data_IF_487194014901
#
_entry.id   IF_487194014901
#
_cell.length_a   1.000
_cell.length_b   1.000
_cell.length_c   1.000
_cell.angle_alpha   90.00
_cell.angle_beta   90.00
_cell.angle_gamma   90.00
#
_symmetry.space_group_name_H-M   'P 1'
#
loop_
_entity.id
_entity.type
_entity.pdbx_description
1 polymer ?
#
# COMPACT_ATOMS: atom_id res chain seq x y z
N UNK A 1 -18.85 -7.41 -11.26
CA UNK A 1 -17.62 -8.32 -10.99
C UNK A 1 -17.63 -10.02 -9.76
N UNK A 2 -18.46 -10.77 -9.69
CA UNK A 2 -18.71 -11.68 -8.93
C UNK A 2 -17.90 -12.76 -9.70
N UNK A 3 -16.44 -13.29 -8.37
CA UNK A 3 -16.21 -14.56 -9.23
C UNK A 3 -14.64 -15.29 -9.99
N UNK A 4 -14.28 -13.82 -10.30
CA UNK A 4 -12.74 -13.58 -10.52
C UNK A 4 -11.82 -13.88 -9.35
N UNK A 5 -10.86 -15.18 -9.81
CA UNK A 5 -9.79 -15.32 -8.56
C UNK A 5 -8.68 -14.48 -8.69
N UNK A 6 -7.74 -14.41 -7.95
CA UNK A 6 -6.42 -13.51 -8.37
C UNK A 6 -5.61 -14.06 -9.05
N UNK A 7 -5.76 -15.14 -9.50
CA UNK A 7 -4.62 -16.06 -10.06
C UNK A 7 -5.11 -15.64 -11.41
N UNK A 8 -6.77 -15.12 -11.82
CA UNK A 8 -6.99 -14.95 -13.22
C UNK A 8 -6.69 -13.61 -13.53
N UNK A 9 -6.04 -13.03 -12.80
CA UNK A 9 -5.89 -11.49 -13.05
C UNK A 9 -4.87 -11.64 -14.06
N UNK A 10 -3.93 -12.09 -14.55
CA UNK A 10 -2.91 -12.03 -15.73
C UNK A 10 -4.03 -12.34 -17.03
N UNK A 11 -5.10 -12.64 -16.76
CA UNK A 11 -5.90 -12.79 -18.10
C UNK A 11 -6.56 -11.57 -18.98
N UNK A 12 -6.47 -11.03 -18.05
CA UNK A 12 -7.04 -9.15 -17.62
C UNK A 12 -6.49 -8.50 -18.66
N UNK A 13 -6.90 -7.65 -19.96
CA UNK A 13 -5.34 -6.51 -20.23
C UNK A 13 -5.49 -5.34 -19.52
N UNK A 14 -4.45 -4.80 -19.30
CA UNK A 14 -3.94 -3.95 -18.34
C UNK A 14 -4.45 -2.35 -18.19
N UNK A 15 -4.91 -2.21 -19.55
CA UNK A 15 -5.43 -1.17 -20.06
C UNK A 15 -6.48 -1.30 -19.62
N UNK A 16 -7.52 -1.98 -19.85
CA UNK A 16 -9.08 -1.86 -19.24
C UNK A 16 -8.85 -1.71 -17.53
N UNK A 17 -7.85 -2.70 -16.67
CA UNK A 17 -7.50 -2.58 -15.49
C UNK A 17 -7.21 -0.93 -15.09
N UNK A 18 -6.33 -0.23 -15.97
CA UNK A 18 -5.93 1.34 -15.57
C UNK A 18 -7.05 2.15 -15.55
N UNK A 19 -7.86 1.46 -16.31
CA UNK A 19 -9.13 2.64 -16.48
C UNK A 19 -10.71 2.51 -15.24
N UNK A 20 -10.52 1.05 -14.82
CA UNK A 20 -11.53 0.96 -13.37
C UNK A 20 -11.28 2.32 -12.27
N UNK A 21 -12.65 2.51 -12.43
CA UNK A 21 -12.71 3.40 -11.52
C UNK A 21 -12.72 2.63 -10.12
N UNK A 22 -12.45 3.37 -9.02
CA UNK A 22 -12.47 3.22 -7.69
C UNK A 22 -13.68 2.31 -7.04
N UNK A 23 -13.66 2.04 -6.62
CA UNK A 23 -14.90 1.03 -6.22
C UNK A 23 -15.40 2.06 -4.98
N UNK A 24 -16.90 2.54 -5.17
CA UNK A 24 -17.27 3.17 -3.49
C UNK A 24 -16.02 4.49 -3.83
N UNK A 25 -15.57 4.63 -4.46
CA UNK A 25 -14.75 5.95 -4.54
C UNK A 25 -13.54 5.55 -3.49
N UNK A 26 -13.30 4.53 -3.07
CA UNK A 26 -12.17 4.32 -2.21
C UNK A 26 -11.38 3.21 -2.50
N UNK A 27 -11.97 2.26 -2.75
CA UNK A 27 -10.66 0.94 -3.26
C UNK A 27 -10.87 1.67 -4.52
N UNK A 28 -8.73 1.26 -5.50
CA UNK A 28 -8.63 1.35 -6.26
C UNK A 28 -6.95 0.92 -6.48
N UNK A 29 -6.61 0.99 -7.92
CA UNK A 29 -4.95 1.11 -7.74
C UNK A 29 -4.42 2.31 -6.95
N UNK A 30 -2.85 1.96 -6.53
CA UNK A 30 -2.08 3.03 -6.33
C UNK A 30 -2.60 3.59 -5.02
N UNK A 31 -2.64 2.46 -3.75
CA UNK A 31 -4.11 2.73 -2.70
C UNK A 31 -3.08 3.67 -1.81
N UNK A 32 -1.92 3.67 -1.84
CA UNK A 32 -1.17 4.62 -0.65
C UNK A 32 -1.35 5.80 -0.86
N UNK A 33 -0.87 6.14 -2.12
CA UNK A 33 -1.18 7.21 -3.47
C UNK A 33 -2.26 7.82 -2.73
N UNK A 34 -2.90 7.12 -3.06
CA UNK A 34 -4.75 7.92 -2.89
C UNK A 34 -4.67 8.46 -1.25
N UNK A 35 -3.92 7.34 -0.38
CA UNK A 35 -5.06 7.68 1.51
C UNK A 35 -3.71 8.81 1.54
N UNK A 36 -2.63 9.18 0.45
CA UNK A 36 -1.64 10.28 0.51
C UNK A 36 -2.37 11.44 -0.06
N UNK A 37 -3.55 11.34 -0.68
CA UNK A 37 -4.57 12.47 -1.30
C UNK A 37 -4.16 12.99 -3.09
N UNK A 38 -2.96 11.86 -3.26
CA UNK A 38 -2.69 11.99 -4.71
C UNK A 38 -4.03 11.70 -5.58
N UNK A 39 -3.40 12.09 -6.70
CA UNK A 39 -4.26 11.61 -8.30
C UNK A 39 -3.72 10.67 -8.46
N UNK A 40 -4.46 9.37 -9.08
CA UNK A 40 -4.17 8.09 -9.70
C UNK A 40 -3.20 8.34 -10.87
N UNK A 41 -2.76 9.30 -11.47
CA UNK A 41 -2.29 9.57 -12.31
C UNK A 41 -0.95 10.45 -12.35
N UNK A 42 -0.71 10.52 -11.43
CA UNK A 42 0.67 11.83 -11.01
C UNK A 42 1.93 11.14 -11.83
N UNK A 43 2.75 12.17 -11.93
CA UNK A 43 3.49 12.35 -12.76
C UNK A 43 4.61 11.82 -11.90
N UNK A 44 5.98 10.96 -12.47
CA UNK A 44 6.91 10.72 -11.12
C UNK A 44 7.50 12.34 -10.93
N UNK A 45 7.72 12.87 -11.35
CA UNK A 45 8.37 14.23 -10.42
C UNK A 45 7.64 14.59 -9.25
N UNK A 46 6.43 15.29 -9.54
CA UNK A 46 5.60 15.01 -8.50
C UNK A 46 5.47 14.00 -7.56
N UNK A 47 5.38 12.73 -7.95
CA UNK A 47 5.57 11.54 -6.72
C UNK A 47 7.09 11.52 -6.00
N UNK A 48 7.47 12.34 -6.58
CA UNK A 48 9.21 12.72 -5.77
C UNK A 48 8.99 13.62 -4.76
N UNK A 49 8.58 14.50 -5.43
CA UNK A 49 8.55 15.62 -4.56
C UNK A 49 7.74 15.11 -3.35
N UNK A 50 6.57 14.32 -3.43
CA UNK A 50 5.71 14.43 -2.73
C UNK A 50 6.12 13.12 -1.57
N UNK A 51 7.05 12.21 -1.96
CA UNK A 51 7.42 11.28 -1.16
C UNK A 51 8.23 12.04 0.01
N UNK A 52 9.07 12.98 -0.55
CA UNK A 52 9.91 14.21 0.14
C UNK A 52 9.05 15.07 1.10
N UNK A 53 7.96 15.32 0.68
CA UNK A 53 7.31 15.55 1.60
C UNK A 53 6.50 15.01 2.62
N UNK A 54 6.05 13.92 2.35
CA UNK A 54 5.98 12.78 3.49
C UNK A 54 6.75 12.56 4.45
N UNK A 55 8.03 12.22 4.27
CA UNK A 55 9.40 11.97 4.75
C UNK A 55 9.53 13.32 5.81
N UNK A 56 9.15 14.57 5.57
CA UNK A 56 9.09 15.62 5.59
C UNK A 56 8.27 16.08 6.94
N UNK A 57 6.86 15.46 6.78
CA UNK A 57 5.32 15.87 7.72
C UNK A 57 5.88 14.48 8.62
N UNK A 58 5.97 13.29 8.33
CA UNK A 58 6.13 12.20 9.35
C UNK A 58 6.77 11.77 10.41
N UNK A 59 6.83 11.65 11.66
CA UNK A 59 8.10 11.64 12.52
C UNK A 59 8.58 9.83 12.22
N UNK A 60 7.80 9.26 11.99
CA UNK A 60 7.49 8.06 11.78
C UNK A 60 6.57 7.08 11.09
N UNK A 61 6.46 6.55 10.11
CA UNK A 61 5.48 5.64 9.26
C UNK A 61 5.43 4.42 9.94
N UNK A 62 4.41 3.12 10.00
CA UNK A 62 4.26 1.95 10.43
C UNK A 62 4.38 0.96 9.49
N UNK A 63 5.07 0.45 9.45
CA UNK A 63 4.58 -1.10 8.49
C UNK A 63 4.08 -1.58 8.87
N UNK A 64 2.66 -2.61 8.48
CA UNK A 64 2.04 -3.94 8.46
C UNK A 64 3.01 -5.08 8.62
N UNK A 65 3.81 -5.16 7.88
CA UNK A 65 4.81 -6.41 7.39
C UNK A 65 5.56 -6.84 8.85
N UNK A 66 6.17 -5.30 9.14
CA UNK A 66 7.03 -5.17 10.65
C UNK A 66 6.38 -4.60 11.93
N UNK A 67 5.16 -4.80 11.82
CA UNK A 67 3.85 -4.30 12.90
C UNK A 67 4.99 -4.09 14.51
N UNK A 68 5.38 -4.98 15.08
CA UNK A 68 6.25 -5.21 16.26
C UNK A 68 7.29 -4.25 16.27
N UNK A 69 8.36 -4.29 14.99
CA UNK A 69 9.42 -2.99 15.26
C UNK A 69 9.46 -2.20 14.97
N UNK A 70 8.15 -1.90 14.22
CA UNK A 70 7.14 -0.19 14.18
C UNK A 70 7.19 0.14 15.73
N UNK A 71 6.23 -0.65 15.89
CA UNK A 71 5.17 -0.16 17.42
C UNK A 71 6.43 -0.09 18.55
N UNK A 72 7.76 -1.02 18.80
CA UNK A 72 9.16 -0.18 19.25
C UNK A 72 9.50 0.93 19.11
N UNK A 73 9.57 1.74 17.77
CA UNK A 73 10.33 2.21 17.48
C UNK A 73 8.89 3.65 17.74
N UNK A 74 7.72 3.84 17.52
CA UNK A 74 6.71 4.36 17.95
C UNK A 74 6.55 4.38 19.57
N UNK A 75 6.74 4.12 20.64
CA UNK A 75 7.06 3.59 21.57
C UNK A 75 8.25 4.92 22.43
N UNK A 76 9.27 4.40 21.65
CA UNK A 76 10.26 5.24 21.85
C UNK A 76 10.04 6.89 21.57
N UNK A 77 9.30 7.25 20.29
CA UNK A 77 9.44 8.60 19.71
C UNK A 77 8.38 9.19 20.54
N UNK A 78 7.22 8.44 21.08
CA UNK A 78 6.24 9.23 22.57
C UNK A 78 6.59 8.69 23.67
N UNK A 79 7.90 8.48 23.93
CA UNK A 79 8.68 8.43 25.28
C UNK A 79 7.44 7.27 26.21
N UNK A 80 7.04 6.78 26.04
CA UNK A 80 6.12 5.19 26.52
C UNK A 80 6.77 4.13 26.79
N UNK A 81 6.57 3.86 27.98
CA UNK A 81 6.67 3.07 29.02
C UNK A 81 6.13 1.45 28.21
N UNK A 82 6.62 0.39 28.67
CA UNK A 82 5.89 -0.69 27.93
C UNK A 82 4.81 -1.19 28.31
N UNK A 83 4.24 -0.59 29.34
CA UNK A 83 3.05 -0.82 30.36
C UNK A 83 2.04 0.53 29.32
N UNK A 84 2.81 0.93 28.87
CA UNK A 84 1.56 2.00 27.97
C UNK A 84 1.40 1.52 26.29
N UNK A 85 1.65 0.27 26.33
CA UNK A 85 1.65 -0.06 24.89
C UNK A 85 0.87 -1.44 24.46
N UNK A 86 -0.29 -1.32 24.72
CA UNK A 86 -1.49 -2.11 24.81
C UNK A 86 -1.71 -2.47 22.99
N UNK A 87 -1.56 -3.77 22.70
CA UNK A 87 -1.87 -3.74 21.08
C UNK A 87 -2.89 -5.61 20.89
N UNK A 88 -3.48 -5.41 20.21
CA UNK A 88 -4.80 -6.32 19.71
C UNK A 88 -4.28 -6.34 18.32
N UNK A 89 -3.95 -7.57 18.26
CA UNK A 89 -4.10 -8.56 16.37
C UNK A 89 -5.57 -8.37 15.65
N UNK A 90 -5.64 -7.51 14.87
CA UNK A 90 -7.06 -7.15 14.22
C UNK A 90 -6.58 -7.15 12.87
N UNK A 91 -7.29 -7.16 11.56
CA UNK A 91 -7.50 -7.31 10.41
C UNK A 91 -5.87 -7.74 9.89
N UNK A 92 -5.53 -8.81 10.56
CA UNK A 92 -4.56 -9.14 10.34
C UNK A 92 -4.21 -10.25 8.79
N UNK A 93 -3.68 -9.88 7.60
CA UNK A 93 -3.80 -10.81 7.00
C UNK A 93 -3.65 -12.46 6.36
N UNK A 94 -4.33 -13.13 6.52
CA UNK A 94 -3.64 -14.76 6.50
C UNK A 94 -3.13 -15.01 5.67
N UNK A 95 -2.15 -15.97 5.86
CA UNK A 95 -0.97 -16.32 4.80
C UNK A 95 -1.95 -16.63 3.70
N UNK A 96 -1.32 -16.16 2.30
CA UNK A 96 -1.96 -15.79 1.23
C UNK A 96 -0.87 -17.16 0.31
N UNK A 97 -1.64 -17.26 -0.77
CA UNK A 97 -1.10 -18.70 -1.81
C UNK A 97 0.07 -18.16 -2.46
N UNK A 98 1.13 -18.63 -3.24
CA UNK A 98 1.90 -17.84 -3.93
C UNK A 98 1.33 -17.68 -4.84
N UNK A 99 1.61 -16.12 -5.43
CA UNK A 99 1.26 -15.99 -6.50
C UNK A 99 2.13 -16.42 -7.99
N UNK A 100 1.77 -16.05 -9.12
CA UNK A 100 2.68 -16.72 -10.30
C UNK A 100 3.43 -15.42 -10.62
N UNK A 101 4.78 -15.39 -10.63
CA UNK A 101 5.84 -14.22 -11.49
C UNK A 101 4.96 -12.95 -12.22
N UNK A 102 4.30 -13.73 -12.95
CA UNK A 102 3.57 -12.96 -13.88
C UNK A 102 2.24 -12.19 -13.66
N UNK A 103 1.74 -12.83 -12.85
CA UNK A 103 0.28 -11.95 -11.98
C UNK A 103 1.15 -10.67 -11.08
N UNK A 104 2.25 -11.41 -9.89
CA UNK A 104 2.89 -10.65 -9.75
C UNK A 104 3.28 -9.27 -10.37
N UNK A 105 4.26 -9.39 -11.32
CA UNK A 105 4.05 -8.51 -12.51
C UNK A 105 3.92 -7.94 -12.77
N UNK A 106 2.33 -8.08 -13.59
CA UNK A 106 1.20 -7.01 -13.78
C UNK A 106 0.52 -6.79 -12.40
N UNK A 107 0.57 -6.45 -11.62
CA UNK A 107 -0.23 -6.52 -10.35
C UNK A 107 0.95 -5.39 -9.84
N UNK A 108 2.24 -5.41 -10.10
CA UNK A 108 2.94 -4.30 -9.76
C UNK A 108 3.28 -2.93 -10.59
N UNK A 109 2.94 -3.61 -12.43
CA UNK A 109 3.10 -2.83 -12.80
C UNK A 109 1.54 -1.94 -12.71
N UNK A 110 0.51 -2.45 -12.67
CA UNK A 110 -1.03 -1.62 -12.27
C UNK A 110 -1.15 -0.25 -11.13
N UNK A 111 0.28 -1.16 -10.11
CA UNK A 111 -0.01 -0.03 -8.87
C UNK A 111 1.92 0.73 -9.08
N UNK A 112 1.98 1.11 -10.06
CA UNK A 112 3.36 1.61 -10.35
C UNK A 112 4.02 2.65 -9.69
N UNK A 113 2.81 3.44 -8.81
CA UNK A 113 2.97 4.26 -8.16
C UNK A 113 3.39 4.30 -6.68
N UNK A 114 2.50 3.38 -6.23
CA UNK A 114 2.72 2.63 -5.03
C UNK A 114 4.29 1.55 -4.76
N UNK A 115 4.85 0.94 -5.77
CA UNK A 115 5.59 0.48 -6.14
C UNK A 115 6.85 0.99 -6.53
N UNK A 116 7.14 2.31 -6.46
CA UNK A 116 8.64 3.46 -6.93
C UNK A 116 9.27 3.19 -5.17
N UNK A 117 10.57 2.65 -5.73
CA UNK A 117 11.91 2.52 -4.12
C UNK A 117 12.61 4.09 -4.67
N UNK A 118 12.69 4.65 -3.57
CA UNK A 118 13.37 6.12 -3.05
C UNK A 118 14.88 5.24 -2.89
#
# INVERSE_FOLDING_TARGET
MYGAKLEDFSQFPLEVLARVKRKGSRFGKNQMLFDFGLDENISISDLREKIEEIDRIFDLIIIAERMEESLVLLRHKLCWSLEDVVVFTKNARRKKGKLSFETRKRILALNSADAVHV
#
